data_IF_100685711409
#
_entry.id   IF_100685711409
#
_cell.length_a   1.000
_cell.length_b   1.000
_cell.length_c   1.000
_cell.angle_alpha   90.00
_cell.angle_beta   90.00
_cell.angle_gamma   90.00
#
_symmetry.space_group_name_H-M   'P 1'
#
loop_
_entity.id
_entity.type
_entity.pdbx_description
1 polymer ?
#
# COMPACT_ATOMS: atom_id res chain seq x y z
N UNK A 1 -9.54 -3.91 -22.75
CA UNK A 1 -8.75 -3.29 -21.74
C UNK A 1 -7.80 -1.98 -22.31
N UNK A 2 -6.85 -1.90 -21.56
CA UNK A 2 -5.96 -0.82 -21.82
C UNK A 2 -4.87 -1.68 -22.54
N UNK A 3 -4.71 -2.81 -22.84
CA UNK A 3 -3.93 -3.37 -24.15
C UNK A 3 -4.47 -3.36 -25.50
N UNK A 4 -5.61 -2.60 -25.63
CA UNK A 4 -6.21 -1.72 -26.93
C UNK A 4 -5.60 -0.56 -27.46
N UNK A 5 -5.68 0.52 -26.64
CA UNK A 5 -5.16 1.66 -26.92
C UNK A 5 -3.60 1.64 -27.23
N UNK A 6 -3.31 1.77 -28.48
CA UNK A 6 -2.15 1.63 -29.13
C UNK A 6 -0.62 2.67 -29.18
N UNK A 7 -1.35 3.61 -27.94
CA UNK A 7 -0.23 4.62 -27.04
C UNK A 7 0.44 4.10 -25.66
N UNK A 8 -0.23 3.18 -24.79
CA UNK A 8 0.31 3.03 -23.91
C UNK A 8 1.30 1.04 -23.70
N UNK A 9 2.15 1.23 -23.24
CA UNK A 9 2.54 -0.38 -23.30
C UNK A 9 3.50 -0.20 -21.98
N UNK A 10 3.21 -1.50 -21.42
CA UNK A 10 3.90 -2.11 -20.02
C UNK A 10 5.14 -2.27 -20.39
N UNK A 11 6.12 -1.90 -19.52
CA UNK A 11 7.92 -1.89 -19.52
C UNK A 11 7.61 -2.78 -18.11
N UNK A 12 8.26 -3.94 -18.19
CA UNK A 12 8.85 -4.29 -16.56
C UNK A 12 9.40 -2.94 -16.18
N UNK A 13 10.19 -2.27 -16.35
CA UNK A 13 10.45 -0.84 -15.86
C UNK A 13 9.30 -0.31 -15.20
N UNK A 14 8.12 -0.09 -15.57
CA UNK A 14 6.61 0.60 -14.76
C UNK A 14 6.68 -0.01 -14.43
N UNK A 15 6.13 -1.37 -14.39
CA UNK A 15 5.38 -2.71 -13.90
C UNK A 15 6.39 -2.70 -12.36
N UNK A 16 7.77 -2.99 -12.13
CA UNK A 16 8.65 -2.94 -11.26
C UNK A 16 8.18 -1.64 -10.37
N UNK A 17 8.32 -0.59 -11.11
CA UNK A 17 7.82 1.17 -10.18
C UNK A 17 6.48 1.00 -9.53
N UNK A 18 5.63 0.38 -10.10
CA UNK A 18 4.90 0.50 -9.63
C UNK A 18 4.11 -0.34 -8.21
N UNK A 19 4.82 -1.41 -8.53
CA UNK A 19 5.14 -2.75 -7.07
C UNK A 19 5.75 -2.02 -6.03
N UNK A 20 6.67 -1.17 -6.17
CA UNK A 20 7.15 -0.58 -4.83
C UNK A 20 6.47 0.89 -4.17
N UNK A 21 5.54 1.85 -6.13
CA UNK A 21 5.07 2.85 -4.93
C UNK A 21 3.90 1.98 -4.45
N UNK A 22 3.31 0.94 -4.63
CA UNK A 22 1.87 0.33 -3.87
C UNK A 22 2.61 0.06 -3.00
N UNK A 23 3.79 -0.65 -2.45
CA UNK A 23 4.16 -1.42 -1.23
C UNK A 23 4.70 0.03 -0.37
N UNK A 24 5.29 0.81 -0.84
CA UNK A 24 5.61 2.31 0.25
C UNK A 24 4.29 2.90 0.36
N UNK A 25 3.24 3.09 -0.51
CA UNK A 25 1.71 3.67 -0.40
C UNK A 25 1.23 2.64 0.97
N UNK A 26 0.97 1.87 0.87
CA UNK A 26 0.17 0.78 1.80
C UNK A 26 1.22 0.75 3.05
N UNK A 27 2.66 1.09 2.92
CA UNK A 27 3.28 1.63 4.26
C UNK A 27 2.88 2.50 5.12
N UNK A 28 3.33 3.51 4.06
CA UNK A 28 2.29 4.69 4.46
C UNK A 28 1.68 5.02 5.46
N UNK A 29 0.15 4.50 4.49
CA UNK A 29 -1.03 4.52 5.14
C UNK A 29 -1.15 3.61 5.99
N UNK A 30 -0.62 2.96 6.25
CA UNK A 30 -1.01 1.56 7.22
C UNK A 30 -0.40 2.42 9.16
N UNK A 31 1.01 2.83 8.82
CA UNK A 31 1.90 3.21 9.76
C UNK A 31 1.01 4.76 10.39
N UNK A 32 0.58 5.94 9.36
CA UNK A 32 0.25 7.20 9.21
C UNK A 32 -1.23 6.94 10.55
N UNK A 33 -2.11 5.84 10.05
CA UNK A 33 -3.34 5.32 10.73
C UNK A 33 -3.21 4.81 11.78
N UNK A 34 -1.86 4.17 12.35
CA UNK A 34 -1.71 4.22 13.21
C UNK A 34 -1.39 4.68 14.65
N UNK A 35 -0.44 5.85 13.47
CA UNK A 35 0.21 6.83 14.10
C UNK A 35 -1.27 8.23 14.80
N UNK A 36 -1.41 9.18 13.86
CA UNK A 36 -2.47 10.36 13.69
C UNK A 36 -3.57 10.30 14.96
N UNK A 37 -4.22 9.09 15.55
CA UNK A 37 -4.86 8.99 16.61
C UNK A 37 -4.13 9.23 17.75
N UNK A 38 -3.06 9.11 18.11
CA UNK A 38 -2.07 9.09 18.84
C UNK A 38 -1.25 10.15 19.18
N UNK A 39 -0.95 11.24 17.53
CA UNK A 39 -0.25 12.40 17.48
C UNK A 39 -0.20 13.06 19.07
N UNK A 40 0.92 13.94 19.24
CA UNK A 40 0.94 14.79 20.14
C UNK A 40 0.68 15.77 19.34
N UNK A 41 1.64 16.37 18.33
CA UNK A 41 1.60 17.00 17.57
C UNK A 41 0.76 17.09 16.39
N UNK A 42 -0.20 17.56 15.75
CA UNK A 42 -1.75 17.70 14.94
C UNK A 42 -0.60 17.38 13.79
N UNK A 43 -0.89 16.66 12.79
CA UNK A 43 -0.56 16.55 11.17
C UNK A 43 1.11 16.31 11.37
N UNK A 44 1.42 16.27 12.77
CA UNK A 44 2.81 15.28 12.36
C UNK A 44 3.13 13.75 11.71
N UNK A 45 2.64 12.92 12.01
CA UNK A 45 2.07 11.58 10.71
C UNK A 45 1.79 11.82 9.15
N UNK A 46 0.97 13.18 8.88
CA UNK A 46 0.70 13.95 7.63
C UNK A 46 1.94 14.16 6.79
N UNK A 47 2.72 15.03 7.96
CA UNK A 47 3.91 15.37 7.23
C UNK A 47 4.96 14.59 6.93
N UNK A 48 4.98 13.46 7.77
CA UNK A 48 6.12 11.98 7.55
C UNK A 48 5.36 11.93 6.28
N UNK A 49 4.40 11.46 5.90
CA UNK A 49 4.02 10.59 4.54
C UNK A 49 4.45 11.82 3.64
N UNK A 50 3.85 12.99 3.29
CA UNK A 50 4.32 14.31 2.53
C UNK A 50 5.56 14.70 2.52
N UNK A 51 6.37 14.28 3.18
CA UNK A 51 8.07 14.25 2.75
C UNK A 51 8.18 13.06 1.92
N UNK A 52 8.30 11.67 2.45
CA UNK A 52 8.32 11.06 2.17
C UNK A 52 7.50 10.49 0.40
N UNK A 53 6.39 10.77 0.18
CA UNK A 53 6.08 11.14 -1.24
C UNK A 53 6.52 12.00 -2.31
N UNK A 54 7.61 13.03 -1.68
CA UNK A 54 8.09 13.42 -1.95
C UNK A 54 9.19 13.36 -2.50
N UNK A 55 10.08 12.47 -1.62
CA UNK A 55 11.18 11.86 -1.93
C UNK A 55 11.31 10.58 -2.89
N UNK A 56 10.48 9.65 -2.40
CA UNK A 56 10.04 8.58 -3.39
C UNK A 56 10.04 9.06 -4.84
N UNK A 57 9.10 10.14 -5.10
CA UNK A 57 8.66 10.61 -6.40
C UNK A 57 9.80 11.34 -7.42
N UNK A 58 10.34 12.14 -6.63
CA UNK A 58 11.87 12.41 -6.60
C UNK A 58 13.27 11.23 -7.02
N UNK A 59 13.08 9.74 -6.72
CA UNK A 59 13.56 8.68 -6.60
C UNK A 59 12.97 8.21 -8.15
N UNK A 60 12.08 7.78 -8.10
CA UNK A 60 11.67 7.24 -9.06
C UNK A 60 11.32 7.71 -10.57
N UNK A 61 11.67 9.32 -10.57
CA UNK A 61 12.19 10.19 -11.52
C UNK A 61 13.10 9.79 -12.10
N UNK A 62 14.36 9.70 -11.62
CA UNK A 62 15.97 9.04 -11.49
C UNK A 62 15.89 7.47 -11.88
N UNK A 63 15.07 7.09 -11.53
CA UNK A 63 15.23 5.53 -12.00
C UNK A 63 15.59 4.84 -10.72
N UNK A 64 15.40 5.27 -9.80
CA UNK A 64 16.04 4.59 -8.52
C UNK A 64 14.73 4.18 -7.57
N UNK A 65 15.20 3.70 -6.78
CA UNK A 65 14.08 3.66 -5.49
C UNK A 65 13.35 2.31 -5.18
N UNK A 66 13.52 1.26 -6.78
CA UNK A 66 12.76 0.28 -6.45
C UNK A 66 13.54 -1.18 -7.10
N UNK A 67 14.44 -0.80 -6.58
CA UNK A 67 15.41 -2.31 -6.35
C UNK A 67 14.97 -2.79 -4.83
N UNK A 68 15.03 -4.09 -4.92
CA UNK A 68 14.31 -4.99 -3.62
C UNK A 68 15.09 -4.24 -2.33
N UNK A 69 16.54 -4.44 -2.28
CA UNK A 69 17.89 -3.99 -1.57
C UNK A 69 17.73 -2.37 -0.63
N UNK A 70 17.26 -1.57 -1.84
CA UNK A 70 16.80 0.12 -1.74
C UNK A 70 15.23 -0.03 -0.94
N UNK A 71 14.62 -0.83 -1.21
CA UNK A 71 12.75 -0.94 -1.04
C UNK A 71 13.48 -0.92 0.91
N UNK A 72 13.84 -1.85 0.93
CA UNK A 72 13.96 -2.46 2.32
C UNK A 72 14.63 -1.12 3.05
N UNK A 73 15.59 -0.87 2.61
CA UNK A 73 16.38 0.57 3.00
C UNK A 73 15.35 1.60 3.76
N UNK A 74 14.73 1.58 2.77
CA UNK A 74 14.08 2.98 2.87
C UNK A 74 12.56 2.49 3.65
N UNK A 75 11.83 1.77 3.09
CA UNK A 75 10.73 0.99 4.20
C UNK A 75 11.51 1.02 5.99
N UNK A 76 12.64 0.60 5.79
CA UNK A 76 13.23 0.76 7.50
C UNK A 76 13.33 2.09 8.37
N UNK A 77 14.05 3.19 6.82
CA UNK A 77 13.47 4.99 7.30
C UNK A 77 11.95 5.10 7.65
N UNK A 78 11.15 5.06 6.74
CA UNK A 78 9.83 4.59 6.93
C UNK A 78 9.97 4.77 8.35
N UNK A 79 9.26 3.73 8.83
CA UNK A 79 8.73 3.02 9.37
C UNK A 79 9.61 3.92 11.10
N UNK A 80 11.15 4.05 10.61
CA UNK A 80 11.79 4.83 12.10
C UNK A 80 11.45 6.46 11.92
N UNK A 81 10.97 7.14 11.00
CA UNK A 81 10.74 8.06 11.01
C UNK A 81 9.35 9.02 11.47
N UNK A 82 7.99 7.15 11.16
CA UNK A 82 6.84 7.61 12.08
C UNK A 82 7.18 6.81 13.35
N UNK A 83 8.06 6.29 13.75
CA UNK A 83 8.17 5.93 15.21
C UNK A 83 8.76 7.15 15.77
N UNK A 84 9.28 7.79 15.63
CA UNK A 84 9.87 9.52 15.96
C UNK A 84 8.81 9.96 16.01
N UNK A 85 7.80 10.26 15.98
CA UNK A 85 6.55 11.18 15.76
C UNK A 85 6.18 10.77 17.29
N UNK A 86 5.74 12.10 17.65
CA UNK A 86 5.56 12.03 19.09
C UNK A 86 4.49 11.86 19.32
N UNK A 87 3.63 10.48 20.64
CA UNK A 87 2.48 9.97 20.29
C UNK A 87 2.13 10.16 21.71
N UNK A 88 1.00 10.23 22.27
CA UNK A 88 0.37 9.94 23.82
C UNK A 88 -0.61 8.39 23.41
N UNK A 89 -0.15 7.36 23.82
CA UNK A 89 -0.93 6.32 24.20
C UNK A 89 -1.86 5.86 25.56
N UNK A 90 -1.69 6.75 26.05
CA UNK A 90 -2.21 6.28 27.88
C UNK A 90 -3.59 6.42 27.51
N UNK A 91 -4.33 6.82 26.47
CA UNK A 91 -5.76 6.69 26.18
C UNK A 91 -6.00 5.65 25.23
N UNK A 92 -6.57 4.48 25.07
CA UNK A 92 -6.47 2.99 24.16
C UNK A 92 -7.24 3.80 23.14
N UNK A 93 -7.47 3.73 22.41
CA UNK A 93 -8.25 4.11 21.00
C UNK A 93 -9.66 2.89 20.55
N UNK A 94 -10.10 3.16 20.17
CA UNK A 94 -11.23 2.32 19.31
C UNK A 94 -10.33 1.59 18.15
N UNK A 95 -10.22 0.60 18.24
CA UNK A 95 -9.63 0.14 16.97
C UNK A 95 -10.58 -0.62 15.26
N UNK A 96 -10.68 0.07 14.54
CA UNK A 96 -11.86 -0.42 13.44
C UNK A 96 -11.17 -0.08 11.81
N UNK A 97 -11.30 -1.90 11.59
CA UNK A 97 -11.07 -2.09 10.42
C UNK A 97 -12.37 -1.70 9.54
N UNK A 98 -11.69 -1.40 8.24
CA UNK A 98 -12.52 -1.16 7.23
C UNK A 98 -12.21 -2.07 6.00
N UNK A 99 -13.33 -2.66 5.73
CA UNK A 99 -13.32 -3.78 4.96
C UNK A 99 -14.19 -3.78 3.90
N UNK A 100 -14.20 -4.17 2.60
CA UNK A 100 -15.00 -4.22 0.92
C UNK A 100 -14.47 -4.64 -0.02
N UNK A 101 -15.26 -4.15 -0.78
CA UNK A 101 -14.72 -3.91 -2.31
C UNK A 101 -13.60 -2.62 -2.82
N UNK A 102 -12.81 -3.22 -3.39
CA UNK A 102 -11.28 -2.04 -3.54
C UNK A 102 -11.67 -0.58 -3.88
N UNK A 103 -12.58 -0.36 -4.77
CA UNK A 103 -13.31 0.84 -5.31
C UNK A 103 -13.70 1.53 -3.96
N UNK A 104 -14.78 0.64 -3.13
CA UNK A 104 -15.72 1.51 -2.05
C UNK A 104 -14.73 1.97 -0.87
N UNK A 105 -13.21 0.98 -0.79
CA UNK A 105 -12.67 0.83 0.40
C UNK A 105 -11.59 2.19 0.16
N UNK A 106 -10.71 2.56 -1.02
CA UNK A 106 -9.94 3.55 -0.94
C UNK A 106 -10.65 4.46 -2.16
N UNK A 107 -12.04 4.69 -2.24
CA UNK A 107 -12.81 5.76 -3.23
C UNK A 107 -13.41 6.61 -2.10
N UNK A 108 -12.59 7.76 -1.95
CA UNK A 108 -13.20 8.70 -0.24
C UNK A 108 -14.38 9.32 -0.42
N UNK A 109 -14.82 9.41 -2.35
CA UNK A 109 -16.15 9.73 -2.32
C UNK A 109 -17.38 8.88 -2.84
N UNK A 110 -16.81 7.78 -2.80
CA UNK A 110 -17.66 6.15 -2.65
C UNK A 110 -18.18 5.70 -2.17
N UNK A 111 -17.12 5.79 0.10
CA UNK A 111 -17.52 5.58 1.09
C UNK A 111 -17.96 6.81 1.76
N UNK A 112 -17.90 7.70 1.44
CA UNK A 112 -18.82 9.24 2.19
C UNK A 112 -17.24 9.51 3.59
N UNK A 113 -16.49 9.42 2.94
CA UNK A 113 -15.26 9.90 3.50
C UNK A 113 -15.30 9.34 4.82
N UNK A 114 -15.25 8.33 5.16
CA UNK A 114 -15.20 7.41 6.29
C UNK A 114 -14.41 6.98 7.23
N UNK A 115 -12.88 6.94 6.04
CA UNK A 115 -11.77 6.95 6.99
C UNK A 115 -11.50 8.45 7.85
N UNK A 116 -12.03 9.23 7.38
CA UNK A 116 -11.65 10.64 7.73
C UNK A 116 -12.53 10.70 8.74
N UNK A 117 -13.85 10.16 9.03
CA UNK A 117 -15.20 10.32 9.58
C UNK A 117 -14.85 9.56 11.13
N UNK A 118 -13.95 8.29 10.95
CA UNK A 118 -13.21 7.70 12.03
C UNK A 118 -12.60 8.16 12.49
N UNK A 119 -11.44 8.14 11.71
CA UNK A 119 -10.58 9.56 12.38
C UNK A 119 -10.68 10.40 13.34
N UNK A 120 -11.80 10.94 13.00
CA UNK A 120 -12.36 12.66 13.32
C UNK A 120 -12.92 11.87 15.06
N UNK A 121 -13.56 10.70 14.71
CA UNK A 121 -14.23 10.25 16.09
C UNK A 121 -12.75 9.74 17.23
N UNK A 122 -11.80 9.84 16.66
CA UNK A 122 -10.33 9.65 17.64
C UNK A 122 -10.43 7.82 17.36
N UNK A 123 -10.72 7.47 16.73
CA UNK A 123 -10.38 6.07 16.40
C UNK A 123 -9.39 6.00 15.48
N UNK A 124 -8.42 4.80 15.86
CA UNK A 124 -8.22 3.96 15.16
C UNK A 124 -8.22 2.77 13.78
N UNK A 125 -8.03 3.49 12.76
CA UNK A 125 -8.56 3.28 11.47
C UNK A 125 -7.34 2.22 10.97
N UNK A 126 -8.00 0.74 10.73
CA UNK A 126 -6.59 0.13 9.62
C UNK A 126 -7.50 0.12 8.32
N UNK A 127 -7.02 0.20 7.14
CA UNK A 127 -7.34 -0.11 6.54
C UNK A 127 -6.52 -1.60 5.61
N UNK A 128 -6.98 -2.33 4.97
CA UNK A 128 -5.72 -3.45 4.63
C UNK A 128 -5.17 -3.15 3.02
N UNK A 129 -4.00 -2.91 2.82
CA UNK A 129 -3.47 -2.40 1.60
C UNK A 129 -3.71 -2.83 0.56
N UNK A 130 -3.24 -1.79 -0.64
CA UNK A 130 -3.74 -2.69 -1.70
C UNK A 130 -2.52 -3.98 -2.29
N UNK A 131 -1.71 -3.87 -1.94
CA UNK A 131 -0.73 -5.01 -2.09
C UNK A 131 -1.18 -6.85 -1.19
N UNK A 132 -1.63 -6.60 -0.75
CA UNK A 132 -2.34 -7.54 0.34
C UNK A 132 -4.04 -7.96 -0.62
N UNK A 133 -4.43 -7.33 -1.30
CA UNK A 133 -5.41 -7.06 -2.19
C UNK A 133 -5.17 -7.78 -3.68
N UNK A 134 -3.46 -7.51 -4.02
CA UNK A 134 -3.13 -8.09 -5.42
C UNK A 134 -2.95 -9.65 -4.86
N UNK A 135 -1.88 -9.46 -4.02
CA UNK A 135 -1.74 -10.80 -3.36
C UNK A 135 -2.86 -12.09 -3.32
N UNK A 136 -3.37 -11.45 -2.43
CA UNK A 136 -4.81 -12.48 -2.43
C UNK A 136 -5.67 -12.66 -3.48
N UNK A 137 -5.83 -11.45 -5.01
CA UNK A 137 -5.81 -12.00 -6.27
C UNK A 137 -5.45 -13.26 -7.12
N UNK A 138 -3.86 -12.79 -6.43
CA UNK A 138 -2.93 -13.36 -7.66
C UNK A 138 -3.20 -15.12 -6.79
N UNK A 139 -2.84 -15.31 -5.80
CA UNK A 139 -3.13 -16.51 -4.94
C UNK A 139 -4.54 -17.45 -5.17
N UNK A 140 -5.47 -16.87 -5.26
CA UNK A 140 -7.00 -17.17 -5.83
C UNK A 140 -6.75 -17.64 -7.01
N UNK A 141 -5.93 -17.16 -7.87
CA UNK A 141 -5.91 -17.60 -9.65
C UNK A 141 -4.91 -18.48 -9.31
N UNK A 142 -4.29 -19.09 -8.68
CA UNK A 142 -3.15 -20.44 -8.65
C UNK A 142 -4.45 -21.49 -8.22
N UNK A 143 -5.04 -20.67 -7.50
CA UNK A 143 -5.85 -22.06 -6.61
C UNK A 143 -7.08 -22.24 -8.17
N UNK A 144 -7.91 -21.34 -8.94
CA UNK A 144 -8.59 -21.17 -9.65
C UNK A 144 -7.64 -21.77 -11.02
N UNK A 145 -6.80 -22.08 -11.37
CA UNK A 145 -6.10 -22.95 -12.54
C UNK A 145 -6.34 -24.44 -11.25
N UNK A 146 -5.67 -24.52 -10.68
CA UNK A 146 -5.71 -25.96 -9.41
C UNK A 146 -6.76 -26.71 -9.39
N UNK A 147 -8.00 -25.83 -9.60
CA UNK A 147 -9.15 -26.81 -9.03
C UNK A 147 -10.06 -26.61 -10.27
N UNK A 148 -10.03 -26.12 -10.75
CA UNK A 148 -10.93 -25.80 -12.30
C UNK A 148 -10.26 -26.15 -13.77
N UNK A 149 -8.82 -26.45 -13.38
CA UNK A 149 -8.18 -26.40 -14.52
C UNK A 149 -7.75 -24.71 -15.52
N UNK A 150 -6.89 -24.79 -15.88
CA UNK A 150 -6.39 -23.39 -16.86
C UNK A 150 -5.72 -23.43 -17.85
N UNK A 151 -4.73 -21.98 -17.67
CA UNK A 151 -3.78 -21.88 -18.74
C UNK A 151 -2.51 -22.01 -18.02
N UNK A 152 -1.49 -22.75 -17.70
CA UNK A 152 -0.70 -23.44 -17.05
C UNK A 152 0.92 -21.70 -16.96
N UNK A 153 0.76 -21.77 -17.91
CA UNK A 153 1.42 -20.17 -18.16
C UNK A 153 0.85 -18.75 -17.25
N UNK A 154 -0.08 -18.69 -17.38
CA UNK A 154 -0.63 -17.67 -16.25
C UNK A 154 -0.71 -18.56 -14.84
N UNK A 155 -0.41 -19.54 -14.23
CA UNK A 155 0.04 -19.88 -12.93
C UNK A 155 1.45 -19.90 -12.60
N UNK A 156 2.12 -19.99 -13.70
CA UNK A 156 3.97 -20.03 -13.80
C UNK A 156 4.15 -18.43 -13.11
N UNK A 157 3.36 -17.71 -14.10
CA UNK A 157 3.55 -16.21 -13.91
C UNK A 157 2.72 -15.42 -12.50
N UNK A 158 2.18 -16.02 -12.23
CA UNK A 158 1.37 -15.50 -10.83
C UNK A 158 2.45 -16.19 -9.90
N UNK A 159 2.94 -17.37 -9.78
CA UNK A 159 3.69 -17.94 -8.91
C UNK A 159 5.25 -17.30 -8.61
N UNK A 160 5.94 -16.64 -10.03
CA UNK A 160 6.79 -15.51 -9.93
C UNK A 160 5.89 -14.28 -9.31
N UNK A 161 5.34 -13.87 -9.70
CA UNK A 161 5.31 -12.56 -8.85
C UNK A 161 4.85 -12.85 -7.20
N UNK A 162 4.44 -13.60 -7.03
CA UNK A 162 4.10 -13.74 -5.49
C UNK A 162 5.42 -14.11 -5.01
N UNK A 163 6.80 -15.15 -5.63
CA UNK A 163 7.80 -15.19 -5.20
C UNK A 163 8.30 -13.76 -4.88
N UNK A 164 8.36 -13.21 -5.95
CA UNK A 164 9.03 -11.61 -6.09
C UNK A 164 8.75 -10.81 -4.62
N UNK A 165 7.57 -11.05 -4.46
CA UNK A 165 6.59 -10.14 -3.28
C UNK A 165 6.84 -10.68 -1.99
N UNK A 166 6.71 -12.17 -1.69
CA UNK A 166 6.74 -12.94 -0.59
C UNK A 166 8.22 -12.69 0.28
N UNK A 167 9.01 -12.70 -0.78
CA UNK A 167 10.89 -12.52 -0.86
C UNK A 167 11.20 -11.48 -0.57
#
# INVERSE_FOLDING_TARGET
GLEKNSGFHWTLGMIRKLIAAMAYGDLMMLLANQVRPYETVKGAADKVSEEWVEKLTVEFAKGRGFAKRVMRSYMEKIAGDYAAVPVDRSVRKVKVGIVGEIYVKFASLANNHLEEFLQSEGCEVMVPGLMSFILFKTDNRIEDVRLYGGSKAKKVIAGILLDYLAG
#
